data_IF_586758770957
#
_entry.id   IF_586758770957
#
_cell.length_a   1.000
_cell.length_b   1.000
_cell.length_c   1.000
_cell.angle_alpha   90.00
_cell.angle_beta   90.00
_cell.angle_gamma   90.00
#
_symmetry.space_group_name_H-M   'P 1'
#
loop_
_entity.id
_entity.type
_entity.pdbx_description
1 polymer ?
#
# COMPACT_ATOMS: atom_id res chain seq x y z
N UNK A 1 8.43 29.66 -19.82
CA UNK A 1 7.80 28.65 -20.27
C UNK A 1 7.47 27.25 -19.38
N UNK A 2 6.46 27.10 -18.07
CA UNK A 2 6.72 25.96 -17.56
C UNK A 2 6.42 24.71 -18.63
N UNK A 3 7.45 23.54 -18.23
CA UNK A 3 7.01 22.41 -19.67
C UNK A 3 5.80 21.61 -18.31
N UNK A 4 5.27 21.14 -19.60
CA UNK A 4 4.00 20.08 -19.06
C UNK A 4 4.52 18.72 -18.37
N UNK A 5 4.06 18.70 -16.87
CA UNK A 5 4.94 17.77 -16.39
C UNK A 5 4.14 16.36 -16.89
N UNK A 6 3.66 16.33 -17.71
CA UNK A 6 3.09 15.05 -18.13
C UNK A 6 3.91 14.33 -18.89
N UNK A 7 5.03 15.42 -19.90
CA UNK A 7 5.92 15.08 -21.04
C UNK A 7 7.07 14.56 -20.17
N UNK A 8 7.62 14.51 -19.33
CA UNK A 8 8.28 13.66 -17.87
C UNK A 8 7.78 12.80 -17.22
N UNK A 9 9.17 11.43 -17.92
CA UNK A 9 8.16 10.31 -17.38
C UNK A 9 8.78 9.96 -16.07
N UNK A 10 9.80 10.66 -15.02
CA UNK A 10 9.70 10.68 -13.91
C UNK A 10 8.46 11.34 -13.17
N UNK A 11 8.16 12.78 -13.52
CA UNK A 11 6.76 13.38 -12.90
C UNK A 11 6.20 12.91 -13.26
N UNK A 12 5.79 12.46 -14.47
CA UNK A 12 4.41 11.07 -14.70
C UNK A 12 3.82 9.99 -13.63
N UNK A 13 5.25 9.75 -13.50
CA UNK A 13 5.28 8.55 -12.59
C UNK A 13 4.81 8.91 -11.13
N UNK A 14 5.09 10.07 -10.56
CA UNK A 14 5.20 10.49 -9.65
C UNK A 14 3.10 10.79 -9.60
N UNK A 15 3.36 11.55 -10.36
CA UNK A 15 1.67 11.86 -10.44
C UNK A 15 1.17 10.71 -10.65
N UNK A 16 1.10 9.52 -11.40
CA UNK A 16 0.75 8.25 -10.86
C UNK A 16 0.38 7.88 -9.62
N UNK A 17 1.79 7.64 -8.94
CA UNK A 17 1.55 7.63 -7.23
C UNK A 17 0.71 8.05 -6.65
N UNK A 18 0.70 9.52 -6.86
CA UNK A 18 -0.25 10.03 -6.20
C UNK A 18 -1.54 9.99 -6.51
N UNK A 19 -2.18 10.09 -7.57
CA UNK A 19 -3.06 9.23 -7.60
C UNK A 19 -3.60 8.05 -6.93
N UNK A 20 -2.32 6.87 -7.49
CA UNK A 20 -3.21 5.66 -6.89
C UNK A 20 -2.96 5.55 -5.27
N UNK A 21 -2.23 6.52 -4.34
CA UNK A 21 -2.39 6.64 -3.78
C UNK A 21 -3.49 7.65 -2.71
N UNK A 22 -4.58 8.28 -3.67
CA UNK A 22 -5.64 9.35 -3.26
C UNK A 22 -4.94 10.33 -2.99
N UNK A 23 -3.60 11.04 -2.88
CA UNK A 23 -2.90 12.17 -2.35
C UNK A 23 -3.25 13.41 -3.54
N UNK A 24 -3.80 13.94 -2.83
CA UNK A 24 -4.05 15.57 -4.00
C UNK A 24 -4.64 15.03 -4.83
N UNK A 25 -5.46 14.24 -5.18
CA UNK A 25 -6.06 13.67 -6.31
C UNK A 25 -6.84 15.03 -7.02
N UNK A 26 -7.75 15.27 -6.20
CA UNK A 26 -8.40 16.59 -6.23
C UNK A 26 -8.08 17.77 -6.88
N UNK A 27 -6.89 18.02 -6.74
CA UNK A 27 -5.88 18.93 -7.69
C UNK A 27 -5.69 19.34 -8.95
N UNK A 28 -5.23 17.82 -8.91
CA UNK A 28 -4.82 17.12 -10.65
C UNK A 28 -6.12 17.19 -11.43
N UNK A 29 -7.23 16.85 -11.14
CA UNK A 29 -8.58 16.83 -11.86
C UNK A 29 -8.96 18.26 -12.67
N UNK A 30 -9.05 19.06 -12.03
CA UNK A 30 -9.41 20.80 -12.57
C UNK A 30 -8.36 21.06 -13.92
N UNK A 31 -6.94 20.52 -13.45
CA UNK A 31 -5.68 20.52 -14.46
C UNK A 31 -5.91 19.62 -15.75
N UNK A 32 -6.09 18.24 -15.97
CA UNK A 32 -6.66 17.76 -16.69
C UNK A 32 -8.04 17.67 -17.34
N UNK A 33 -8.60 18.43 -16.85
CA UNK A 33 -10.10 18.92 -17.44
C UNK A 33 -9.47 20.60 -18.48
N UNK A 34 -9.20 21.44 -17.69
CA UNK A 34 -8.52 22.39 -18.86
C UNK A 34 -7.61 22.12 -19.81
N UNK A 35 -6.71 20.93 -20.10
CA UNK A 35 -5.86 20.47 -20.97
C UNK A 35 -6.42 19.90 -21.90
N UNK A 36 -7.95 19.24 -21.73
CA UNK A 36 -8.18 17.98 -22.50
C UNK A 36 -9.81 17.87 -22.69
N UNK A 37 -10.21 16.90 -22.71
CA UNK A 37 -11.87 16.54 -22.53
C UNK A 37 -12.03 16.09 -21.50
N UNK A 38 -13.08 17.37 -20.78
CA UNK A 38 -13.61 16.83 -19.23
C UNK A 38 -14.00 15.52 -19.39
N UNK A 39 -14.87 15.11 -20.49
CA UNK A 39 -15.29 13.65 -19.73
C UNK A 39 -14.42 12.74 -20.11
N UNK A 40 -13.63 12.57 -20.62
CA UNK A 40 -11.98 11.19 -20.42
C UNK A 40 -11.26 11.70 -19.66
N UNK A 41 -10.33 12.94 -19.24
CA UNK A 41 -10.37 13.49 -17.90
C UNK A 41 -10.61 12.58 -16.43
N UNK A 42 -12.12 13.16 -16.61
CA UNK A 42 -12.90 12.25 -15.58
C UNK A 42 -13.31 10.88 -15.16
N UNK A 43 -13.10 10.30 -16.16
CA UNK A 43 -13.00 9.05 -16.30
C UNK A 43 -12.15 8.05 -16.49
N UNK A 44 -10.40 8.94 -16.93
CA UNK A 44 -9.05 8.39 -16.35
C UNK A 44 -8.89 8.62 -14.95
N UNK A 45 -9.42 9.97 -14.17
CA UNK A 45 -9.12 10.38 -13.00
C UNK A 45 -9.55 8.84 -11.78
N UNK A 46 -10.84 9.06 -12.36
CA UNK A 46 -12.14 7.72 -11.56
C UNK A 46 -11.60 5.85 -12.07
N UNK A 47 -10.99 6.06 -12.66
CA UNK A 47 -10.41 4.35 -13.21
C UNK A 47 -9.33 4.29 -12.25
N UNK A 48 -8.42 5.65 -12.30
CA UNK A 48 -6.93 5.24 -11.67
C UNK A 48 -6.94 5.48 -9.98
N UNK A 49 -7.56 6.31 -9.63
CA UNK A 49 -8.09 6.54 -8.35
C UNK A 49 -8.52 5.39 -7.94
N UNK A 50 -9.55 4.86 -8.13
CA UNK A 50 -10.31 4.37 -7.46
C UNK A 50 -9.99 2.45 -7.86
N UNK A 51 -9.66 2.16 -8.89
CA UNK A 51 -9.28 0.55 -9.45
C UNK A 51 -7.70 0.88 -8.55
N UNK A 52 -6.76 1.44 -8.73
CA UNK A 52 -5.40 1.69 -8.42
C UNK A 52 -5.44 1.40 -7.36
N UNK A 53 -6.27 2.66 -6.37
CA UNK A 53 -6.50 2.49 -4.62
C UNK A 53 -6.84 1.10 -4.35
N UNK A 54 -7.59 0.51 -4.63
CA UNK A 54 -8.16 -0.45 -4.03
C UNK A 54 -7.42 -1.90 -4.52
N UNK A 55 -6.43 -1.41 -5.67
CA UNK A 55 -5.51 -2.66 -5.73
C UNK A 55 -4.24 -2.42 -4.79
N UNK A 56 -3.73 -1.48 -5.00
CA UNK A 56 -2.57 -0.76 -3.83
C UNK A 56 -2.88 -1.11 -2.63
N UNK A 57 -3.96 -0.59 -2.07
CA UNK A 57 -4.02 -1.11 -1.10
C UNK A 57 -4.81 -1.75 0.07
N UNK A 58 -5.16 -2.89 -0.92
CA UNK A 58 -5.61 -4.41 -0.51
C UNK A 58 -4.21 -5.21 -0.54
N UNK A 59 -2.80 -5.17 -1.54
CA UNK A 59 -2.10 -5.58 -1.60
C UNK A 59 -0.56 -5.31 -0.14
N UNK A 60 -0.81 -4.17 0.18
CA UNK A 60 -0.39 -3.24 0.93
C UNK A 60 -0.51 -3.94 2.33
N UNK A 61 -2.51 -3.98 2.69
CA UNK A 61 -2.78 -4.62 3.56
C UNK A 61 -2.63 -6.62 3.97
N UNK A 62 -2.87 -6.76 2.32
CA UNK A 62 -2.03 -8.05 2.64
C UNK A 62 -0.75 -8.47 3.08
N UNK A 63 0.18 -7.80 2.66
CA UNK A 63 2.03 -7.60 3.16
C UNK A 63 1.50 -7.06 4.51
N UNK A 64 1.11 -6.23 5.35
CA UNK A 64 1.12 -5.75 6.43
C UNK A 64 0.79 -6.93 7.39
N UNK A 65 -0.70 -7.70 6.88
CA UNK A 65 -1.26 -8.65 7.89
C UNK A 65 -0.39 -9.73 7.68
N UNK A 66 0.57 -10.61 6.61
CA UNK A 66 1.54 -11.34 6.57
C UNK A 66 2.59 -11.46 7.60
N UNK A 67 3.43 -9.64 7.76
CA UNK A 67 4.13 -9.90 8.55
C UNK A 67 3.99 -9.44 9.87
N UNK A 68 2.86 -9.28 10.40
CA UNK A 68 2.51 -9.26 11.69
C UNK A 68 2.08 -10.73 12.16
N UNK A 69 0.92 -11.45 11.00
CA UNK A 69 0.77 -12.78 11.27
C UNK A 69 2.50 -13.80 11.39
N UNK A 70 3.42 -13.50 10.52
CA UNK A 70 4.56 -13.96 10.66
C UNK A 70 5.50 -13.73 12.32
N UNK A 71 5.57 -12.44 12.36
CA UNK A 71 6.23 -12.39 14.09
C UNK A 71 5.10 -12.66 15.21
N UNK A 72 3.85 -13.11 15.14
CA UNK A 72 3.01 -13.66 16.15
C UNK A 72 2.90 -15.16 15.90
N UNK A 73 3.24 -16.09 15.11
CA UNK A 73 3.62 -17.16 14.77
C UNK A 73 4.99 -17.76 15.80
N UNK A 74 5.77 -16.96 14.97
CA UNK A 74 7.15 -16.71 15.87
C UNK A 74 7.35 -16.77 16.91
N UNK A 75 7.10 -15.57 17.85
CA UNK A 75 6.31 -15.30 19.26
C UNK A 75 5.59 -16.47 20.11
N UNK A 76 4.52 -16.88 18.98
CA UNK A 76 3.49 -18.25 19.79
C UNK A 76 4.41 -19.61 19.80
N UNK A 77 5.65 -19.93 18.75
CA UNK A 77 6.41 -20.94 18.81
C UNK A 77 7.60 -20.52 19.71
N UNK A 78 8.19 -19.70 20.05
CA UNK A 78 8.86 -19.20 20.95
C UNK A 78 8.48 -19.40 22.84
N UNK A 79 7.06 -18.89 22.85
CA UNK A 79 6.80 -18.96 24.13
C UNK A 79 6.29 -20.83 24.55
N UNK A 80 5.87 -21.50 23.58
CA UNK A 80 5.81 -23.01 23.45
C UNK A 80 7.04 -23.54 23.83
N UNK A 81 8.12 -23.35 23.35
CA UNK A 81 9.08 -24.09 23.56
C UNK A 81 10.21 -24.02 24.79
N UNK A 82 9.89 -22.30 25.26
CA UNK A 82 10.44 -21.84 26.74
C UNK A 82 9.10 -22.53 27.74
N UNK A 83 7.90 -22.80 27.45
CA UNK A 83 6.96 -23.44 28.18
C UNK A 83 7.61 -25.18 28.37
N UNK A 84 7.73 -25.69 27.11
CA UNK A 84 8.09 -27.02 27.24
C UNK A 84 9.80 -27.11 27.50
N UNK A 85 10.27 -26.45 27.49
CA UNK A 85 11.89 -26.87 27.99
C UNK A 85 11.69 -26.29 29.96
N UNK A 86 10.85 -25.63 30.30
CA UNK A 86 10.50 -25.02 32.09
C UNK A 86 10.02 -27.10 32.31
N UNK A 87 9.26 -27.05 31.65
CA UNK A 87 8.27 -28.66 32.14
C UNK A 87 9.24 -29.78 31.95
N UNK A 88 10.51 -29.83 31.44
CA UNK A 88 11.64 -30.88 31.09
C UNK A 88 12.44 -30.44 32.58
N UNK A 89 12.87 -29.17 32.88
CA UNK A 89 13.54 -29.30 33.40
C UNK A 89 13.28 -29.62 35.13
N UNK A 90 12.01 -29.21 35.03
CA UNK A 90 10.75 -29.70 36.42
C UNK A 90 10.94 -30.84 36.56
N UNK A 91 10.89 -32.00 35.70
CA UNK A 91 10.80 -33.53 35.48
C UNK A 91 12.58 -33.99 35.55
N UNK A 92 13.59 -33.18 35.43
CA UNK A 92 14.81 -33.91 35.78
C UNK A 92 15.35 -33.59 37.56
N UNK A 93 14.24 -32.01 38.21
CA UNK A 93 14.50 -31.86 39.19
C UNK A 93 13.57 -33.10 40.67
N UNK A 94 12.83 -34.12 40.02
CA UNK A 94 11.97 -35.17 40.61
C UNK A 94 12.58 -35.96 40.44
#
# INVERSE_FOLDING_TARGET
>A
MCENPWHHFPTSLIIAMRLTLVDNWNLIGPELEEKGSPSISRWFLTIIVFVGNRIVTNVLVGLMIESVSSVNDDYIKEKRQKKNLRNQKKREEL
#
